data_IF_776254965937
#
_entry.id   IF_776254965937
#
_cell.length_a   1.000
_cell.length_b   1.000
_cell.length_c   1.000
_cell.angle_alpha   90.00
_cell.angle_beta   90.00
_cell.angle_gamma   90.00
#
_symmetry.space_group_name_H-M   'P 1'
#
loop_
_entity.id
_entity.type
_entity.pdbx_description
1 polymer ?
#
# COMPACT_ATOMS: atom_id res chain seq x y z
N UNK A 1 10.98 -8.33 10.86
CA UNK A 1 10.38 -6.94 11.11
C UNK A 1 9.27 -6.64 11.97
N UNK A 2 9.44 -5.61 12.02
CA UNK A 2 8.74 -5.20 13.27
C UNK A 2 7.04 -5.00 12.50
N UNK A 3 6.61 -5.72 12.96
CA UNK A 3 4.69 -5.94 12.48
C UNK A 3 3.76 -5.01 13.34
N UNK A 4 2.64 -4.56 12.28
CA UNK A 4 1.39 -3.90 13.06
C UNK A 4 0.61 -3.64 12.37
N UNK A 5 -0.52 -2.44 12.72
CA UNK A 5 -1.28 -1.72 11.83
C UNK A 5 -1.25 -0.45 11.53
N UNK A 6 -1.64 0.48 10.29
CA UNK A 6 -1.62 1.57 10.18
C UNK A 6 -2.01 1.99 11.52
N UNK A 7 -1.26 3.29 11.69
CA UNK A 7 -1.14 4.27 12.99
C UNK A 7 -2.76 4.56 12.96
N UNK A 8 -2.76 4.93 13.67
CA UNK A 8 -4.55 5.56 13.97
C UNK A 8 -4.93 6.59 13.50
N UNK A 9 -3.91 8.21 13.82
CA UNK A 9 -4.67 9.45 12.70
C UNK A 9 -4.70 8.87 10.97
N UNK A 10 -3.67 8.06 10.75
CA UNK A 10 -3.33 7.55 9.28
C UNK A 10 -4.84 7.28 8.98
N UNK A 11 -4.87 5.48 9.55
CA UNK A 11 -6.15 4.74 9.58
C UNK A 11 -7.49 5.21 9.47
N UNK A 12 -7.85 6.34 10.44
CA UNK A 12 -8.84 6.90 10.60
C UNK A 12 -9.20 8.13 9.54
N UNK A 13 -8.36 8.50 9.12
CA UNK A 13 -7.79 9.68 7.39
C UNK A 13 -8.74 8.91 6.33
N UNK A 14 -7.97 7.60 5.56
CA UNK A 14 -8.02 6.66 5.05
C UNK A 14 -9.69 6.25 4.82
N UNK A 15 -10.14 5.85 6.48
CA UNK A 15 -11.24 5.37 6.24
C UNK A 15 -12.78 6.45 6.02
N UNK A 16 -12.07 7.38 6.39
CA UNK A 16 -13.16 8.72 6.46
C UNK A 16 -13.41 9.32 4.66
N UNK A 17 -12.07 9.12 4.24
CA UNK A 17 -11.98 9.65 3.08
C UNK A 17 -12.59 8.89 1.98
N UNK A 18 -12.50 7.38 2.48
CA UNK A 18 -12.72 5.89 0.87
C UNK A 18 -13.90 5.70 1.52
N UNK A 19 -14.27 5.24 3.08
CA UNK A 19 -15.48 4.80 3.21
C UNK A 19 -15.29 3.27 3.31
N UNK A 20 -14.19 2.93 3.27
CA UNK A 20 -13.58 1.55 3.40
C UNK A 20 -13.03 1.09 4.60
N UNK A 21 -12.88 0.08 5.45
CA UNK A 21 -12.61 -0.05 6.57
C UNK A 21 -11.21 -0.51 6.48
N UNK A 22 -10.21 0.25 7.45
CA UNK A 22 -8.41 -0.71 7.26
C UNK A 22 -8.01 -1.34 8.25
N UNK A 23 -8.79 -1.75 9.24
CA UNK A 23 -8.39 -2.71 10.36
C UNK A 23 -7.78 -3.71 10.08
N UNK A 24 -8.00 -4.66 8.97
CA UNK A 24 -7.76 -5.50 8.60
C UNK A 24 -6.09 -5.44 7.77
N UNK A 25 -5.16 -4.50 7.51
CA UNK A 25 -4.14 -3.90 6.79
C UNK A 25 -3.04 -4.20 7.65
N UNK A 26 -1.95 -5.02 7.36
CA UNK A 26 -0.56 -5.27 8.10
C UNK A 26 0.36 -4.60 7.60
N UNK A 27 1.23 -3.76 7.98
CA UNK A 27 2.33 -3.08 7.85
C UNK A 27 3.33 -4.08 8.61
N UNK A 28 4.52 -4.35 7.43
CA UNK A 28 5.55 -5.26 7.68
C UNK A 28 6.98 -3.71 7.67
N UNK A 29 7.24 -3.48 8.80
CA UNK A 29 8.50 -2.44 8.17
C UNK A 29 9.82 -2.88 8.63
N UNK A 30 10.54 -2.49 8.00
CA UNK A 30 11.91 -2.95 7.79
C UNK A 30 12.20 -3.94 7.02
N UNK A 31 11.34 -4.53 6.24
CA UNK A 31 10.60 -5.45 5.33
C UNK A 31 11.91 -5.69 4.03
N UNK A 32 12.55 -6.65 4.02
CA UNK A 32 13.94 -7.24 3.01
C UNK A 32 12.80 -7.53 1.69
N UNK A 33 11.31 -7.54 1.90
CA UNK A 33 10.23 -8.51 0.73
C UNK A 33 10.20 -6.78 -0.35
N UNK A 34 10.47 -5.77 -0.53
CA UNK A 34 10.43 -4.55 -1.83
C UNK A 34 11.81 -4.47 -2.37
N UNK A 35 12.84 -4.65 -1.56
CA UNK A 35 14.23 -5.15 -2.41
C UNK A 35 14.26 -6.43 -3.54
N UNK A 36 13.55 -7.14 -3.01
CA UNK A 36 13.29 -8.18 -4.12
C UNK A 36 12.47 -7.82 -5.54
N UNK A 37 12.07 -7.12 -5.14
CA UNK A 37 10.83 -6.67 -6.25
C UNK A 37 11.85 -5.10 -7.00
N UNK A 38 12.84 -4.84 -6.66
CA UNK A 38 13.33 -3.73 -6.54
C UNK A 38 12.34 -2.47 -6.57
N UNK A 39 11.98 -2.78 -5.25
CA UNK A 39 11.28 -1.41 -5.00
C UNK A 39 11.82 -0.62 -3.20
N UNK A 40 11.19 0.37 -3.06
CA UNK A 40 11.01 0.65 -1.69
C UNK A 40 10.06 0.19 -0.74
N UNK A 41 8.41 -0.02 -1.39
CA UNK A 41 7.28 -0.43 -0.50
C UNK A 41 6.48 -0.88 -1.77
N UNK A 42 5.69 -1.36 -0.96
CA UNK A 42 4.60 -2.16 -2.09
C UNK A 42 2.82 -2.22 -1.25
N UNK A 43 1.97 -2.32 -1.61
CA UNK A 43 1.14 -2.59 -0.91
C UNK A 43 0.20 -4.39 -1.61
N UNK A 44 0.21 -5.09 -1.04
CA UNK A 44 -0.96 -6.65 -1.47
C UNK A 44 -2.09 -7.07 -1.41
N UNK A 45 -2.53 -6.38 -1.28
CA UNK A 45 -4.10 -7.08 -0.99
C UNK A 45 -4.36 -6.35 0.66
N UNK A 46 -4.22 -6.89 1.82
CA UNK A 46 -3.91 -6.27 2.75
C UNK A 46 -2.45 -5.97 3.54
N UNK A 47 -1.73 -6.56 3.18
CA UNK A 47 -0.20 -6.33 3.59
C UNK A 47 0.27 -5.36 2.89
N UNK A 48 1.11 -4.42 3.32
CA UNK A 48 2.13 -3.38 3.40
C UNK A 48 3.31 -3.85 3.77
N UNK A 49 4.60 -3.80 2.93
CA UNK A 49 6.03 -3.88 2.97
C UNK A 49 6.62 -2.54 3.17
N UNK A 50 7.08 -2.40 3.75
CA UNK A 50 8.19 -1.22 3.74
C UNK A 50 9.92 -1.54 3.65
N UNK A 51 10.32 -1.13 2.70
CA UNK A 51 12.04 -0.68 3.21
C UNK A 51 12.39 -0.21 4.56
N UNK A 52 13.76 -0.97 4.63
CA UNK A 52 13.92 -0.40 6.06
C UNK A 52 14.32 1.58 5.81
N UNK A 53 13.84 2.11 6.60
CA UNK A 53 13.76 3.45 6.27
C UNK A 53 12.67 4.57 5.54
N UNK A 54 11.74 3.50 4.89
CA UNK A 54 10.75 3.63 4.05
C UNK A 54 9.32 4.30 4.09
N UNK A 55 9.44 4.66 5.68
CA UNK A 55 7.67 4.27 6.74
C UNK A 55 7.29 5.63 5.99
N UNK A 56 7.91 6.93 5.12
CA UNK A 56 7.21 7.90 4.45
C UNK A 56 6.73 7.65 3.25
N UNK A 57 6.64 6.28 2.71
CA UNK A 57 5.78 5.45 1.56
C UNK A 57 4.23 4.80 2.42
N UNK A 58 3.96 5.02 3.47
CA UNK A 58 2.94 4.04 4.09
C UNK A 58 1.55 4.82 3.91
N UNK A 59 1.89 5.71 3.99
CA UNK A 59 -0.01 6.58 3.76
C UNK A 59 -0.59 6.37 2.40
N UNK A 60 0.57 6.62 0.88
CA UNK A 60 0.72 6.08 -0.18
C UNK A 60 0.37 4.62 -0.72
N UNK A 61 1.15 3.92 0.28
CA UNK A 61 1.06 2.45 -0.32
C UNK A 61 -0.35 1.97 0.92
N UNK A 62 -1.34 2.91 2.04
CA UNK A 62 -2.39 2.80 2.44
C UNK A 62 -3.86 2.93 1.33
N UNK A 63 -3.07 3.83 0.47
CA UNK A 63 -4.36 4.19 -0.94
C UNK A 63 -4.46 3.92 -2.07
N UNK A 64 -3.43 2.87 -2.09
CA UNK A 64 -3.02 1.23 -3.08
C UNK A 64 -4.20 0.33 -2.50
N UNK A 65 -4.27 0.02 -0.95
CA UNK A 65 -5.46 -0.81 -0.35
C UNK A 65 -6.39 -0.65 -0.80
N UNK A 66 -6.97 0.75 -0.64
CA UNK A 66 -8.16 1.49 -0.76
C UNK A 66 -8.58 1.28 -2.38
N UNK A 67 -7.25 1.66 -3.55
CA UNK A 67 -8.26 1.25 -4.44
C UNK A 67 -7.94 -0.26 -5.39
N UNK A 68 -7.81 -1.04 -4.42
CA UNK A 68 -7.53 -2.94 -4.37
C UNK A 68 -9.20 -2.94 -3.88
N UNK A 69 -9.40 -2.92 -2.77
CA UNK A 69 -10.61 -2.54 -2.36
C UNK A 69 -11.95 -1.76 -3.02
N UNK A 70 -11.80 -1.36 -3.59
CA UNK A 70 -12.78 -0.75 -4.77
C UNK A 70 -13.28 -1.39 -6.15
N UNK A 71 -12.12 -2.38 -5.88
CA UNK A 71 -11.78 -2.84 -7.58
C UNK A 71 -11.40 -2.36 -8.57
N UNK A 72 -11.02 -0.92 -8.55
CA UNK A 72 -10.24 -0.39 -9.56
C UNK A 72 -9.21 -0.50 -10.16
N UNK A 73 -8.22 -1.75 -9.36
CA UNK A 73 -7.22 -1.90 -9.86
C UNK A 73 -6.77 -3.46 -10.49
N UNK A 74 -7.03 -3.42 -11.65
CA UNK A 74 -6.67 -4.38 -12.57
C UNK A 74 -5.26 -5.59 -12.41
N UNK A 75 -5.87 -6.71 -12.38
CA UNK A 75 -4.48 -7.41 -11.70
C UNK A 75 -3.70 -7.69 -13.00
N UNK A 76 -2.45 -6.79 -13.31
CA UNK A 76 -1.96 -6.23 -14.67
C UNK A 76 -0.82 -7.26 -14.26
N UNK A 77 -0.48 -8.16 -14.80
CA UNK A 77 0.72 -9.22 -15.22
C UNK A 77 1.11 -9.87 -13.67
N UNK A 78 1.04 -11.23 -13.91
CA UNK A 78 1.98 -12.10 -13.33
C UNK A 78 3.76 -11.91 -13.93
N UNK A 79 4.25 -10.90 -13.79
CA UNK A 79 5.39 -10.78 -14.49
C UNK A 79 6.77 -11.18 -13.17
N UNK A 80 6.84 -12.39 -13.00
CA UNK A 80 8.23 -13.08 -12.40
C UNK A 80 8.45 -12.79 -10.77
N UNK A 81 7.73 -11.65 -10.04
CA UNK A 81 7.28 -11.40 -8.77
C UNK A 81 6.14 -11.68 -8.64
N UNK A 82 5.03 -12.03 -7.50
CA UNK A 82 3.70 -12.55 -7.31
C UNK A 82 3.17 -11.45 -6.81
N UNK A 83 3.59 -10.11 -6.87
CA UNK A 83 2.41 -8.83 -6.59
C UNK A 83 2.02 -7.89 -7.95
N UNK A 84 0.93 -8.19 -7.57
CA UNK A 84 -0.39 -7.80 -8.72
C UNK A 84 -0.01 -6.02 -8.43
N UNK A 85 1.11 -4.55 -9.03
CA UNK A 85 1.12 -3.97 -8.78
C UNK A 85 0.43 -3.09 -9.80
N UNK A 86 -0.74 -2.38 -9.47
CA UNK A 86 -1.02 -1.53 -10.94
C UNK A 86 -0.42 -0.43 -10.90
N UNK A 87 0.00 -0.14 -11.89
CA UNK A 87 1.22 0.85 -12.76
C UNK A 87 -0.08 2.35 -13.72
N UNK A 88 -1.30 2.07 -13.41
CA UNK A 88 -1.79 2.94 -14.00
C UNK A 88 -1.48 4.61 -13.62
N UNK A 89 -1.03 5.57 -14.13
CA UNK A 89 -0.74 7.25 -13.90
C UNK A 89 -1.66 7.43 -12.77
N UNK A 90 -2.47 7.53 -13.42
CA UNK A 90 -4.32 7.93 -12.60
C UNK A 90 -3.95 7.60 -10.94
N UNK A 91 -4.18 6.38 -10.90
CA UNK A 91 -4.27 5.65 -9.77
C UNK A 91 -3.24 6.14 -8.83
N UNK A 92 -1.69 6.04 -9.62
CA UNK A 92 -0.56 6.87 -8.61
C UNK A 92 -0.39 8.19 -8.51
N UNK A 93 -0.98 9.18 -9.09
CA UNK A 93 -0.90 10.25 -8.95
C UNK A 93 -2.32 10.64 -7.90
N UNK A 94 -3.44 9.38 -7.73
CA UNK A 94 -4.19 9.71 -6.74
C UNK A 94 -4.09 9.33 -5.40
N UNK A 95 -2.77 8.34 -5.34
CA UNK A 95 -2.21 7.64 -4.20
C UNK A 95 -1.44 8.88 -3.56
N UNK A 96 -0.39 9.60 -4.52
CA UNK A 96 0.35 10.64 -4.04
C UNK A 96 -0.66 12.19 -3.46
N UNK A 97 -1.72 12.23 -3.86
CA UNK A 97 -2.37 13.16 -3.22
C UNK A 97 -3.21 12.74 -2.24
N UNK A 98 -3.83 11.67 -1.78
CA UNK A 98 -4.32 10.98 -0.89
C UNK A 98 -3.48 10.43 0.16
N UNK A 99 -2.49 9.78 -0.28
CA UNK A 99 -1.59 9.35 0.84
C UNK A 99 0.05 10.67 1.08
N UNK A 100 -0.15 11.84 1.02
CA UNK A 100 0.25 12.99 1.57
C UNK A 100 0.19 13.23 2.65
#
# INVERSE_FOLDING_TARGET
SAEGGLPGPLKSGIESLSGYRMDDVQVHYNSSQPAQLQAHAYAQGNPIHLGPGQEKHLPHEAWHVVQQKQGRVRPTMQMKSQVAINDEPGLEHEADVMGA
#
